data_IF_447515018412
#
_entry.id   IF_447515018412
#
_cell.length_a   1.000
_cell.length_b   1.000
_cell.length_c   1.000
_cell.angle_alpha   90.00
_cell.angle_beta   90.00
_cell.angle_gamma   90.00
#
_symmetry.space_group_name_H-M   'P 1'
#
loop_
_entity.id
_entity.type
_entity.pdbx_description
1 polymer ?
#
# COMPACT_ATOMS: atom_id res chain seq x y z
N UNK A 1 16.20 38.62 36.74
CA UNK A 1 15.02 37.36 35.86
C UNK A 1 14.02 37.28 37.17
N UNK A 2 12.49 37.80 37.19
CA UNK A 2 11.52 37.69 37.55
C UNK A 2 11.13 36.79 37.20
N UNK A 3 10.62 36.24 38.64
CA UNK A 3 9.62 34.76 38.45
C UNK A 3 8.50 35.48 37.83
N UNK A 4 7.26 34.40 36.72
CA UNK A 4 6.61 35.07 36.70
C UNK A 4 5.40 34.85 37.79
N UNK A 5 4.71 36.25 38.33
CA UNK A 5 3.72 36.52 39.11
C UNK A 5 2.28 35.83 38.94
N UNK A 6 1.90 34.46 38.18
CA UNK A 6 0.57 33.89 37.65
C UNK A 6 0.25 33.82 39.28
N UNK A 7 -0.53 35.31 39.47
CA UNK A 7 -1.80 35.14 40.83
C UNK A 7 -2.77 34.29 39.89
N UNK A 8 -2.40 32.61 40.31
CA UNK A 8 -3.72 31.97 40.03
C UNK A 8 -4.98 32.01 40.15
N UNK A 9 -6.15 32.32 39.16
CA UNK A 9 -7.14 33.12 39.14
C UNK A 9 -7.96 32.33 40.25
N UNK A 10 -8.10 33.30 41.08
CA UNK A 10 -9.48 32.46 42.41
C UNK A 10 -10.61 31.95 41.88
N UNK A 11 -11.31 32.03 40.77
CA UNK A 11 -11.86 31.08 39.88
C UNK A 11 -11.35 29.50 39.82
N UNK A 12 -10.23 29.06 39.45
CA UNK A 12 -9.33 28.33 39.44
C UNK A 12 -9.12 27.29 40.75
N UNK A 13 -8.94 28.00 41.61
CA UNK A 13 -8.88 28.00 42.93
C UNK A 13 -10.24 27.14 43.72
N UNK A 14 -11.15 27.14 43.65
CA UNK A 14 -12.13 26.48 43.89
C UNK A 14 -12.46 25.39 43.23
N UNK A 15 -12.06 25.23 41.88
CA UNK A 15 -12.07 23.43 41.06
C UNK A 15 -10.84 22.65 41.55
N UNK A 16 -11.86 21.35 41.62
CA UNK A 16 -10.92 19.80 42.03
C UNK A 16 -9.76 19.79 40.84
N UNK A 17 -8.72 19.45 41.55
CA UNK A 17 -7.41 19.46 40.50
C UNK A 17 -7.98 18.82 39.58
N UNK A 18 -8.90 17.38 39.54
CA UNK A 18 -8.87 16.33 38.69
C UNK A 18 -9.43 17.69 37.46
N UNK A 19 -10.51 18.26 37.94
CA UNK A 19 -11.43 19.12 37.28
C UNK A 19 -10.42 20.17 36.08
N UNK A 20 -9.49 20.55 36.71
CA UNK A 20 -8.66 21.89 36.01
C UNK A 20 -7.28 20.65 35.11
N UNK A 21 -7.12 19.04 35.19
CA UNK A 21 -6.49 18.02 34.92
C UNK A 21 -7.46 18.19 33.43
N UNK A 22 -8.70 17.84 33.51
CA UNK A 22 -9.38 17.37 32.33
C UNK A 22 -9.75 19.19 31.67
N UNK A 23 -9.62 20.18 31.74
CA UNK A 23 -10.00 21.13 31.19
C UNK A 23 -8.67 21.36 30.45
N UNK A 24 -7.72 21.34 31.14
CA UNK A 24 -5.83 20.98 30.42
C UNK A 24 -5.98 20.15 29.09
N UNK A 25 -6.59 18.73 29.39
CA UNK A 25 -6.97 18.19 28.20
C UNK A 25 -7.26 18.36 27.19
N UNK A 26 -8.90 19.01 27.36
CA UNK A 26 -9.77 19.38 26.12
C UNK A 26 -9.14 20.98 25.84
N UNK A 27 -8.34 21.70 26.29
CA UNK A 27 -7.53 22.94 25.66
C UNK A 27 -6.60 22.16 24.86
N UNK A 28 -5.16 21.42 25.53
CA UNK A 28 -4.10 21.24 24.75
C UNK A 28 -4.30 20.13 23.94
N UNK A 29 -4.70 18.85 24.49
CA UNK A 29 -4.88 17.50 23.60
C UNK A 29 -5.62 17.36 22.74
N UNK A 30 -5.56 17.86 22.15
CA UNK A 30 -6.41 18.45 20.66
C UNK A 30 -5.86 17.37 19.41
N UNK A 31 -6.43 17.03 19.18
CA UNK A 31 -5.75 15.90 18.18
C UNK A 31 -4.90 16.51 16.93
N UNK A 32 -5.07 18.37 16.96
CA UNK A 32 -4.01 18.74 15.65
C UNK A 32 -3.05 19.28 16.38
N UNK A 33 -2.90 19.01 17.89
CA UNK A 33 -1.82 19.44 18.63
C UNK A 33 -0.47 18.05 18.13
N UNK A 34 0.59 18.37 17.57
CA UNK A 34 1.70 17.39 17.59
C UNK A 34 2.22 16.82 18.63
N UNK A 35 2.95 15.74 18.25
CA UNK A 35 3.19 14.90 19.89
C UNK A 35 4.64 16.01 20.62
N UNK A 36 5.35 16.26 19.59
CA UNK A 36 6.56 16.79 20.35
C UNK A 36 5.85 18.26 20.68
N UNK A 37 5.00 18.82 20.32
CA UNK A 37 4.14 20.29 21.24
C UNK A 37 3.60 19.74 22.46
N UNK A 38 3.08 18.98 22.28
CA UNK A 38 2.11 17.88 23.91
C UNK A 38 3.19 17.78 24.40
N UNK A 39 4.54 17.17 23.69
CA UNK A 39 5.61 16.73 25.21
C UNK A 39 6.24 17.87 25.91
N UNK A 40 6.56 18.85 25.19
CA UNK A 40 6.95 20.22 25.58
C UNK A 40 6.14 20.67 26.82
N UNK A 41 4.68 20.44 26.56
CA UNK A 41 3.87 20.55 27.86
C UNK A 41 4.35 20.11 29.10
N UNK A 42 5.00 18.75 29.12
CA UNK A 42 5.56 17.92 30.72
C UNK A 42 6.02 18.88 31.13
N UNK A 43 7.36 19.45 30.29
CA UNK A 43 8.94 20.57 31.03
C UNK A 43 8.26 21.54 32.32
N UNK A 44 7.25 22.35 32.22
CA UNK A 44 6.76 22.97 33.26
C UNK A 44 6.39 22.03 34.83
N UNK A 45 5.58 21.24 34.09
CA UNK A 45 4.85 20.56 35.45
C UNK A 45 5.83 19.14 36.07
N UNK A 46 6.83 18.68 35.30
CA UNK A 46 7.87 17.95 35.26
C UNK A 46 8.59 18.88 36.76
N UNK A 47 9.34 20.04 36.12
CA UNK A 47 9.75 20.87 36.96
C UNK A 47 9.47 21.42 38.45
N UNK A 48 8.03 21.21 38.34
CA UNK A 48 7.19 21.57 39.49
C UNK A 48 7.38 20.11 40.22
N UNK A 49 6.78 19.17 39.97
CA UNK A 49 7.20 18.15 40.32
C UNK A 49 8.64 17.89 40.92
N UNK A 50 9.03 17.80 40.22
CA UNK A 50 10.88 17.63 40.63
C UNK A 50 11.41 18.64 42.29
N UNK A 51 10.42 19.63 41.74
CA UNK A 51 11.11 20.64 42.90
C UNK A 51 10.68 19.90 44.38
N UNK A 52 9.37 18.96 44.35
CA UNK A 52 9.20 18.34 45.81
C UNK A 52 9.00 16.89 45.71
N UNK A 53 10.10 16.43 44.75
CA UNK A 53 11.48 15.18 44.82
C UNK A 53 11.45 14.70 45.66
N UNK A 54 12.17 15.29 46.57
CA UNK A 54 13.14 15.12 48.32
C UNK A 54 11.51 14.26 48.79
N UNK A 55 10.25 14.46 48.60
CA UNK A 55 9.61 14.26 49.80
C UNK A 55 9.27 15.44 50.50
N UNK A 56 9.35 16.35 50.35
CA UNK A 56 8.51 17.42 51.30
C UNK A 56 6.98 17.56 50.85
N UNK A 57 6.55 17.72 51.31
CA UNK A 57 5.00 18.06 51.00
C UNK A 57 4.73 19.48 51.48
N UNK A 58 4.03 20.17 50.57
CA UNK A 58 3.69 21.73 51.01
C UNK A 58 2.89 22.01 52.25
N UNK A 59 3.44 22.58 53.12
CA UNK A 59 3.00 23.08 54.27
C UNK A 59 1.38 24.38 54.12
N UNK A 60 1.66 24.87 53.24
CA UNK A 60 0.32 25.65 52.52
C UNK A 60 -0.26 25.16 51.72
N UNK A 61 -2.03 25.33 51.78
CA UNK A 61 -3.49 24.37 51.14
C UNK A 61 -2.92 24.65 49.16
N UNK A 62 -2.59 26.07 49.11
CA UNK A 62 -2.11 26.77 47.92
C UNK A 62 -1.29 25.55 46.72
N UNK A 63 -0.20 25.29 47.60
CA UNK A 63 1.01 24.34 47.13
C UNK A 63 0.56 23.18 47.01
N UNK A 64 -0.25 22.60 48.08
CA UNK A 64 -0.92 20.87 47.87
C UNK A 64 -1.62 21.06 46.52
N UNK A 65 -2.67 21.55 46.62
CA UNK A 65 -3.64 22.12 45.49
C UNK A 65 -2.58 21.80 44.38
N UNK A 66 -1.86 23.03 44.09
CA UNK A 66 -0.85 22.86 42.97
C UNK A 66 -0.44 21.78 42.49
N UNK A 67 0.35 20.86 43.17
CA UNK A 67 1.15 20.01 43.78
C UNK A 67 0.18 18.81 42.71
N UNK A 68 -0.95 18.44 43.55
CA UNK A 68 -1.86 17.64 42.85
C UNK A 68 -2.86 17.84 41.65
N UNK A 69 -2.74 19.47 41.46
CA UNK A 69 -2.96 19.98 39.09
C UNK A 69 -1.60 19.19 38.89
N UNK A 70 -0.84 19.62 38.96
CA UNK A 70 0.57 19.31 38.01
C UNK A 70 0.74 17.28 38.06
N UNK A 71 -0.01 16.65 39.55
CA UNK A 71 0.17 15.24 38.96
C UNK A 71 -0.82 14.66 37.88
N UNK A 72 -1.96 15.40 38.20
CA UNK A 72 -3.18 15.04 37.35
C UNK A 72 -2.71 15.53 35.72
N UNK A 73 -2.26 16.42 35.94
CA UNK A 73 -1.76 17.38 34.35
C UNK A 73 -1.11 16.24 33.52
N UNK A 74 0.57 16.10 34.27
CA UNK A 74 1.43 15.44 34.01
C UNK A 74 0.84 13.80 33.56
N UNK A 75 -0.09 13.56 34.85
CA UNK A 75 -0.66 12.01 34.04
C UNK A 75 -1.18 12.07 32.72
N UNK A 76 -2.02 13.30 32.42
CA UNK A 76 -3.22 13.08 31.42
C UNK A 76 -2.19 13.27 29.90
N UNK A 77 -1.13 13.87 30.21
CA UNK A 77 -0.55 14.30 28.96
C UNK A 77 0.22 13.04 28.49
N UNK A 78 1.38 12.22 29.58
CA UNK A 78 1.72 10.91 29.40
C UNK A 78 0.80 10.12 29.21
N UNK A 79 -0.64 10.25 29.68
CA UNK A 79 -1.16 8.98 28.83
C UNK A 79 -1.59 9.18 27.32
N UNK A 80 -2.23 10.35 26.79
CA UNK A 80 -2.12 10.81 25.11
C UNK A 80 -0.87 10.39 24.79
N UNK A 81 0.56 10.77 25.11
CA UNK A 81 1.35 10.75 24.74
C UNK A 81 1.96 9.46 24.36
N UNK A 82 1.61 8.56 25.11
CA UNK A 82 1.43 7.12 24.55
C UNK A 82 0.70 6.51 24.10
N UNK A 83 -0.92 6.83 23.82
CA UNK A 83 -1.45 6.28 23.07
C UNK A 83 -1.23 7.11 21.98
N UNK A 84 -1.06 8.47 21.29
CA UNK A 84 -0.66 8.64 20.13
C UNK A 84 0.71 7.94 19.84
N UNK A 85 1.21 7.46 20.08
CA UNK A 85 2.83 6.90 20.01
C UNK A 85 2.78 5.47 19.45
N UNK A 86 1.34 4.63 20.25
CA UNK A 86 1.22 3.39 20.10
C UNK A 86 -0.08 3.86 18.50
N UNK A 87 -0.84 4.55 18.18
CA UNK A 87 -1.04 4.83 17.19
C UNK A 87 -0.04 5.31 16.23
N UNK A 88 0.96 5.80 16.25
CA UNK A 88 1.51 5.89 15.46
C UNK A 88 2.71 4.71 14.66
N UNK A 89 2.88 3.77 16.10
CA UNK A 89 3.56 2.79 15.50
C UNK A 89 2.89 1.44 15.17
N UNK A 90 0.85 1.65 15.50
CA UNK A 90 0.07 0.72 14.43
C UNK A 90 0.26 1.03 12.97
N UNK A 91 0.11 2.58 12.98
CA UNK A 91 -0.03 3.26 11.48
C UNK A 91 1.10 2.63 10.68
N UNK A 92 2.69 2.95 11.04
CA UNK A 92 3.79 2.52 10.46
C UNK A 92 3.87 0.76 10.39
N UNK A 93 3.19 0.00 11.31
CA UNK A 93 3.23 -1.32 10.78
C UNK A 93 2.07 -1.72 10.08
N UNK A 94 1.00 -1.17 10.00
CA UNK A 94 -0.11 -1.19 8.80
C UNK A 94 0.60 -1.02 7.62
N UNK A 95 0.92 0.11 7.22
CA UNK A 95 1.51 0.90 6.36
C UNK A 95 2.96 -0.19 5.59
N UNK A 96 3.73 -0.33 6.29
CA UNK A 96 4.72 -1.92 6.15
C UNK A 96 4.12 -3.14 5.20
N UNK A 97 2.81 -3.48 6.17
CA UNK A 97 2.26 -4.50 5.78
C UNK A 97 1.51 -4.15 4.29
N UNK A 98 1.29 -2.82 4.07
CA UNK A 98 0.15 -2.59 3.26
C UNK A 98 1.16 -2.30 1.81
N UNK A 99 2.39 -1.56 2.25
CA UNK A 99 3.44 -1.55 1.36
C UNK A 99 3.96 -2.54 0.62
N UNK A 100 4.42 -3.77 1.50
CA UNK A 100 4.64 -5.17 1.32
C UNK A 100 4.10 -5.67 0.15
N UNK A 101 3.00 -6.21 0.47
CA UNK A 101 1.71 -6.50 -0.46
C UNK A 101 1.44 -6.25 -1.80
N UNK A 102 1.49 -4.70 -2.22
CA UNK A 102 1.93 -4.18 -2.94
C UNK A 102 3.06 -4.40 -3.53
N UNK A 103 3.68 -4.66 -3.05
CA UNK A 103 5.42 -4.44 -3.55
C UNK A 103 5.78 -6.24 -4.43
N UNK A 104 4.77 -7.41 -3.53
CA UNK A 104 4.27 -8.71 -3.69
C UNK A 104 4.36 -8.84 -5.49
N UNK A 105 2.95 -8.00 -5.18
CA UNK A 105 1.68 -7.81 -6.41
C UNK A 105 2.54 -7.28 -7.36
N UNK A 106 3.59 -6.29 -7.69
CA UNK A 106 3.96 -5.94 -8.60
C UNK A 106 4.97 -6.61 -9.54
N UNK A 107 6.04 -7.55 -8.15
CA UNK A 107 6.63 -8.42 -8.55
C UNK A 107 6.28 -9.52 -8.95
N UNK A 108 5.00 -9.95 -9.23
CA UNK A 108 4.44 -11.00 -9.31
C UNK A 108 4.07 -10.38 -10.94
N UNK A 109 3.46 -9.39 -10.72
CA UNK A 109 3.18 -9.14 -12.29
C UNK A 109 4.56 -8.33 -13.08
N UNK A 110 5.79 -8.18 -12.90
CA UNK A 110 6.94 -7.89 -13.42
C UNK A 110 7.31 -9.20 -14.02
N UNK A 111 7.39 -10.33 -12.93
CA UNK A 111 8.24 -11.39 -13.22
C UNK A 111 6.77 -12.62 -14.93
N UNK A 112 5.58 -11.89 -14.46
CA UNK A 112 4.27 -12.61 -15.57
C UNK A 112 4.87 -11.86 -16.62
N UNK A 113 5.27 -10.52 -16.88
CA UNK A 113 5.33 -9.61 -17.90
C UNK A 113 6.84 -10.22 -18.83
N UNK A 114 7.98 -10.35 -17.57
CA UNK A 114 9.27 -11.19 -18.45
C UNK A 114 8.98 -12.75 -18.90
N UNK A 115 8.02 -13.26 -17.84
CA UNK A 115 7.73 -15.06 -18.83
C UNK A 115 7.22 -14.69 -20.26
N UNK A 116 6.16 -13.95 -20.30
CA UNK A 116 5.31 -13.35 -21.27
C UNK A 116 5.93 -13.36 -22.65
N UNK A 117 7.17 -12.05 -22.66
CA UNK A 117 8.15 -11.62 -23.14
C UNK A 117 8.96 -12.56 -23.89
N UNK A 118 9.66 -13.53 -23.15
CA UNK A 118 10.49 -14.91 -23.15
C UNK A 118 9.57 -15.72 -23.88
N UNK A 119 8.35 -16.33 -24.02
CA UNK A 119 7.41 -16.80 -24.54
C UNK A 119 6.81 -16.50 -25.84
N UNK A 120 6.78 -15.04 -25.66
CA UNK A 120 6.49 -14.40 -27.33
C UNK A 120 7.91 -14.23 -28.29
N UNK A 121 8.82 -14.66 -28.04
CA UNK A 121 10.41 -14.62 -28.61
C UNK A 121 10.42 -16.07 -29.11
N UNK A 122 10.38 -17.14 -28.14
CA UNK A 122 9.99 -18.11 -28.71
C UNK A 122 8.87 -18.55 -29.24
N UNK A 123 7.57 -18.11 -28.94
CA UNK A 123 6.73 -18.11 -30.62
C UNK A 123 7.39 -17.45 -31.48
N UNK A 124 7.53 -16.20 -31.81
CA UNK A 124 8.14 -15.77 -33.20
C UNK A 124 9.07 -16.80 -33.83
N UNK A 125 10.34 -17.48 -33.06
CA UNK A 125 11.15 -18.10 -33.39
C UNK A 125 10.69 -19.75 -34.24
N UNK A 126 9.50 -20.08 -33.50
CA UNK A 126 8.99 -21.21 -33.90
C UNK A 126 8.26 -20.85 -35.46
N UNK A 127 7.52 -19.96 -34.96
CA UNK A 127 6.31 -19.59 -36.33
C UNK A 127 7.83 -19.46 -37.87
N UNK A 128 9.22 -18.54 -37.36
CA UNK A 128 9.56 -18.26 -38.48
C UNK A 128 10.61 -19.55 -38.69
N UNK A 129 10.99 -20.39 -38.21
CA UNK A 129 11.64 -22.04 -38.21
C UNK A 129 10.11 -22.81 -39.25
N UNK A 130 9.03 -22.72 -39.11
CA UNK A 130 7.89 -23.16 -39.25
C UNK A 130 7.74 -22.67 -40.77
N UNK A 131 7.67 -21.34 -41.36
CA UNK A 131 7.87 -20.59 -42.28
C UNK A 131 9.03 -20.74 -43.56
N UNK A 132 10.35 -20.61 -42.90
CA UNK A 132 11.73 -21.03 -43.35
C UNK A 132 11.33 -22.96 -44.05
N UNK A 133 10.74 -23.73 -43.31
CA UNK A 133 10.45 -24.94 -43.76
C UNK A 133 9.36 -24.63 -44.40
N UNK A 134 8.33 -23.91 -45.19
CA UNK A 134 8.47 -23.84 -46.15
C UNK A 134 6.08 -24.25 -45.90
N UNK A 135 6.09 -23.99 -44.12
CA UNK A 135 4.78 -24.61 -43.44
C UNK A 135 4.26 -22.50 -43.40
N UNK A 136 2.72 -23.17 -43.08
CA UNK A 136 1.48 -21.81 -42.93
C UNK A 136 1.00 -21.86 -42.14
N UNK A 137 1.46 -20.93 -40.61
CA UNK A 137 1.00 -21.03 -39.81
C UNK A 137 -0.54 -20.60 -39.15
N UNK A 138 -1.07 -20.98 -39.19
CA UNK A 138 -2.49 -19.93 -38.17
C UNK A 138 -2.35 -19.06 -37.08
N UNK A 139 -3.34 -17.75 -37.17
CA UNK A 139 -3.35 -17.61 -35.90
C UNK A 139 -3.88 -18.39 -34.19
N UNK A 140 -3.93 -19.94 -34.71
CA UNK A 140 -4.37 -20.36 -33.92
C UNK A 140 -3.22 -21.70 -33.28
N UNK A 141 -1.84 -21.12 -34.33
CA UNK A 141 -0.86 -22.35 -34.27
C UNK A 141 -0.53 -23.22 -34.43
N UNK A 142 -1.71 -23.69 -35.55
CA UNK A 142 -2.35 -24.87 -36.52
C UNK A 142 -1.45 -24.90 -37.81
N UNK A 143 -0.37 -25.81 -37.64
CA UNK A 143 1.12 -25.84 -39.03
C UNK A 143 0.38 -26.47 -40.23
N UNK A 144 0.21 -25.53 -41.41
CA UNK A 144 -0.16 -26.51 -42.67
C UNK A 144 0.90 -26.40 -43.77
N UNK A 145 0.41 -27.56 -44.50
CA UNK A 145 1.84 -27.18 -45.83
C UNK A 145 1.53 -26.36 -46.90
N UNK A 146 2.29 -25.52 -47.09
CA UNK A 146 1.39 -24.42 -48.48
C UNK A 146 1.17 -25.21 -49.37
N UNK A 147 0.13 -24.77 -50.35
CA UNK A 147 -0.21 -25.46 -51.38
C UNK A 147 0.80 -25.05 -52.58
N UNK A 148 1.57 -23.90 -52.24
CA UNK A 148 2.39 -23.11 -53.46
C UNK A 148 3.75 -23.08 -53.96
N UNK A 149 4.49 -24.12 -53.29
CA UNK A 149 5.70 -24.75 -53.59
C UNK A 149 6.42 -24.30 -52.33
N UNK A 150 8.24 -24.39 -52.06
CA UNK A 150 9.02 -25.72 -52.67
C UNK A 150 9.27 -26.41 -51.52
N UNK A 151 8.94 -27.74 -51.28
CA UNK A 151 9.48 -28.67 -50.01
C UNK A 151 10.79 -29.01 -51.38
N UNK A 152 12.01 -29.12 -50.66
CA UNK A 152 12.76 -29.18 -51.85
C UNK A 152 13.30 -30.41 -52.56
N UNK A 153 13.62 -30.95 -53.58
CA UNK A 153 12.91 -32.01 -53.97
C UNK A 153 14.50 -32.91 -53.53
N UNK A 154 13.72 -34.26 -52.70
CA UNK A 154 14.40 -34.77 -52.24
C UNK A 154 14.09 -35.27 -50.43
N UNK A 155 12.96 -33.69 -49.77
CA UNK A 155 12.66 -34.27 -48.39
C UNK A 155 11.81 -35.10 -48.20
N UNK A 156 12.49 -35.81 -47.44
CA UNK A 156 11.78 -36.95 -46.86
C UNK A 156 10.37 -36.70 -46.04
N UNK A 157 9.36 -36.96 -46.75
CA UNK A 157 7.69 -36.50 -45.83
C UNK A 157 7.74 -37.06 -44.32
N UNK A 158 8.35 -37.90 -43.96
CA UNK A 158 8.57 -38.71 -42.73
C UNK A 158 8.75 -37.38 -41.84
N UNK A 159 10.11 -37.01 -41.97
CA UNK A 159 11.12 -35.99 -41.57
C UNK A 159 10.23 -34.87 -41.62
N UNK A 160 9.66 -34.42 -42.32
CA UNK A 160 8.91 -33.15 -42.40
C UNK A 160 7.25 -33.16 -41.60
N UNK A 161 6.96 -34.04 -41.76
CA UNK A 161 5.63 -34.71 -40.69
C UNK A 161 6.34 -34.46 -39.44
N UNK A 162 6.99 -35.20 -38.91
CA UNK A 162 7.65 -35.46 -37.43
C UNK A 162 7.96 -33.74 -37.06
N UNK A 163 8.47 -32.73 -38.43
CA UNK A 163 9.09 -31.84 -37.83
C UNK A 163 7.83 -30.75 -37.48
N UNK A 164 6.79 -31.07 -38.50
CA UNK A 164 5.47 -29.98 -38.20
C UNK A 164 4.63 -30.65 -36.72
N UNK A 165 4.37 -31.36 -36.51
CA UNK A 165 4.21 -32.47 -34.93
C UNK A 165 5.05 -31.66 -33.95
N UNK A 166 6.50 -31.45 -34.16
CA UNK A 166 7.38 -31.14 -33.59
C UNK A 166 7.10 -29.56 -33.04
N UNK A 167 6.70 -28.34 -34.22
CA UNK A 167 6.24 -27.06 -33.93
C UNK A 167 5.15 -27.02 -33.83
N UNK A 168 4.13 -27.82 -34.26
CA UNK A 168 2.89 -27.59 -32.94
C UNK A 168 2.58 -27.83 -31.59
N UNK A 169 3.60 -28.64 -31.23
CA UNK A 169 3.78 -29.24 -29.89
C UNK A 169 4.06 -27.73 -28.98
N UNK A 170 5.37 -27.16 -29.57
CA UNK A 170 5.87 -26.28 -29.40
C UNK A 170 5.24 -25.21 -29.08
N UNK A 171 4.50 -24.37 -30.36
CA UNK A 171 2.80 -23.52 -30.31
C UNK A 171 2.16 -23.73 -29.37
N UNK A 172 1.40 -25.09 -29.16
CA UNK A 172 0.76 -25.47 -28.48
C UNK A 172 1.07 -25.75 -27.03
N UNK A 173 2.30 -25.56 -26.36
CA UNK A 173 2.88 -25.48 -25.46
C UNK A 173 2.91 -24.08 -24.49
N UNK A 174 3.49 -23.33 -25.84
CA UNK A 174 3.74 -21.50 -24.86
C UNK A 174 2.50 -21.35 -25.33
N UNK A 175 1.39 -21.46 -26.09
CA UNK A 175 0.02 -20.85 -25.88
C UNK A 175 -0.45 -21.41 -24.43
N UNK A 176 -0.66 -22.66 -23.72
CA UNK A 176 -1.12 -23.46 -22.61
C UNK A 176 -0.26 -22.35 -21.13
N UNK A 177 1.10 -22.43 -21.42
CA UNK A 177 2.45 -21.71 -20.80
C UNK A 177 1.03 -19.59 -20.23
N UNK A 178 1.44 -19.71 -21.22
CA UNK A 178 0.90 -18.29 -21.60
C UNK A 178 -0.35 -17.91 -20.56
N UNK A 179 -1.24 -18.86 -21.15
CA UNK A 179 -2.88 -18.78 -20.53
C UNK A 179 -2.40 -19.03 -18.84
N UNK A 180 -1.64 -20.00 -18.62
CA UNK A 180 -1.75 -20.20 -17.02
C UNK A 180 -0.93 -19.12 -16.88
N UNK A 181 -0.19 -18.54 -17.14
CA UNK A 181 0.92 -17.54 -16.76
C UNK A 181 0.06 -16.32 -16.50
N UNK A 182 -0.89 -16.18 -17.34
CA UNK A 182 -2.15 -14.81 -17.24
C UNK A 182 -2.95 -15.03 -15.81
N UNK A 183 -3.28 -16.04 -16.09
CA UNK A 183 -4.44 -16.92 -14.73
C UNK A 183 -4.09 -16.44 -13.64
N UNK A 184 -3.03 -17.40 -13.23
CA UNK A 184 -2.00 -17.51 -12.12
C UNK A 184 -1.50 -16.03 -11.97
N UNK A 185 -1.19 -15.20 -12.27
CA UNK A 185 -0.79 -13.80 -12.23
C UNK A 185 -1.88 -12.57 -11.59
N UNK A 186 -3.34 -12.94 -12.48
CA UNK A 186 -4.28 -12.50 -12.31
C UNK A 186 -4.96 -13.01 -10.69
N UNK A 187 -4.92 -14.15 -10.50
CA UNK A 187 -5.57 -14.90 -9.15
C UNK A 187 -4.87 -14.16 -7.98
N UNK A 188 -3.19 -14.51 -8.27
CA UNK A 188 -2.53 -13.90 -7.60
C UNK A 188 -2.33 -12.28 -6.74
N UNK A 189 -2.49 -11.62 -8.09
CA UNK A 189 -3.10 -10.02 -7.66
C UNK A 189 -4.33 -9.69 -7.25
N UNK A 190 -5.02 -10.40 -7.59
CA UNK A 190 -6.22 -10.26 -6.70
C UNK A 190 -6.13 -10.80 -5.40
N UNK A 191 -5.35 -12.19 -4.92
CA UNK A 191 -5.14 -11.75 -3.40
C UNK A 191 -4.76 -11.09 -2.60
N UNK A 192 -3.66 -10.72 -3.46
CA UNK A 192 -3.20 -9.73 -2.74
C UNK A 192 -3.21 -8.32 -2.87
N UNK A 193 -4.51 -8.20 -3.63
CA UNK A 193 -5.18 -6.93 -3.49
C UNK A 193 -6.61 -6.85 -2.67
N UNK A 194 -6.83 -8.15 -2.37
CA UNK A 194 -8.34 -8.55 -1.35
C UNK A 194 -9.37 -8.65 -2.74
N UNK A 195 -9.31 -8.31 -3.97
CA UNK A 195 -10.00 -8.27 -4.72
C UNK A 195 -10.90 -9.26 -4.98
N UNK A 196 -11.50 -9.89 -3.61
CA UNK A 196 -12.17 -11.20 -3.78
C UNK A 196 -13.50 -10.92 -3.90
N UNK A 197 -14.28 -9.82 -3.71
CA UNK A 197 -15.74 -9.08 -3.12
C UNK A 197 -15.77 -8.02 -4.53
N UNK A 198 -17.40 -7.35 -4.16
CA UNK A 198 -17.40 -6.35 -5.15
C UNK A 198 -17.23 -5.07 -4.35
N UNK A 199 -16.44 -4.01 -5.74
CA UNK A 199 -16.54 -2.71 -4.91
C UNK A 199 -14.59 -2.76 -5.26
N UNK A 200 -13.91 -1.66 -5.07
CA UNK A 200 -12.54 -1.08 -4.85
C UNK A 200 -11.92 -1.95 -4.20
N UNK A 201 -10.58 -2.90 -4.11
CA UNK A 201 -10.17 -3.66 -3.28
C UNK A 201 -9.43 -3.20 -2.31
N UNK A 202 -9.34 -3.54 -1.05
CA UNK A 202 -9.45 -3.08 0.07
C UNK A 202 -8.01 -2.56 0.15
N UNK A 203 -7.27 -3.34 -0.38
CA UNK A 203 -5.58 -2.75 -0.34
C UNK A 203 -4.99 -1.55 -1.17
N UNK A 204 -5.83 -1.69 -2.19
CA UNK A 204 -6.28 -0.53 -3.12
C UNK A 204 -5.86 0.99 -2.34
N UNK A 205 -7.36 0.70 -1.08
CA UNK A 205 -8.12 1.94 -0.91
C UNK A 205 -7.31 2.07 0.30
N UNK A 206 -6.49 1.52 1.28
CA UNK A 206 -5.59 1.38 2.31
C UNK A 206 -4.32 2.49 1.22
N UNK A 207 -4.04 2.16 0.02
CA UNK A 207 -2.88 2.18 -0.48
C UNK A 207 -3.26 3.98 -1.00
N UNK A 208 -4.03 4.16 -1.20
CA UNK A 208 -4.79 5.54 -1.57
C UNK A 208 -4.73 6.45 0.03
N UNK A 209 -5.76 6.05 0.92
CA UNK A 209 -5.35 6.69 2.12
C UNK A 209 -4.26 6.82 3.03
N UNK A 210 -2.90 6.09 2.87
CA UNK A 210 -1.43 6.32 2.76
C UNK A 210 -1.18 7.37 2.12
N UNK A 211 -2.06 8.11 1.31
CA UNK A 211 -1.01 9.13 0.27
C UNK A 211 0.00 8.27 -0.40
N UNK A 212 0.01 7.45 -1.15
CA UNK A 212 0.66 6.75 -2.55
C UNK A 212 0.12 6.24 -3.42
N UNK A 213 1.09 6.71 -4.54
CA UNK A 213 0.45 6.39 -5.75
C UNK A 213 0.66 4.85 -6.59
N UNK A 214 -0.38 4.65 -6.79
CA UNK A 214 -0.23 3.43 -7.97
C UNK A 214 -0.59 3.47 -8.91
N UNK A 215 -1.23 4.34 -9.46
CA UNK A 215 -1.70 3.95 -10.93
C UNK A 215 -0.54 4.74 -11.40
N UNK A 216 0.75 6.02 -11.42
CA UNK A 216 1.47 5.41 -12.56
C UNK A 216 2.27 4.40 -12.91
N UNK A 217 3.17 3.72 -11.60
CA UNK A 217 3.99 2.43 -11.73
C UNK A 217 2.57 1.27 -12.89
N UNK A 218 1.89 1.24 -12.41
CA UNK A 218 0.57 0.03 -12.93
C UNK A 218 0.78 0.59 -14.61
N UNK A 219 0.40 1.87 -14.42
CA UNK A 219 -0.02 2.19 -16.15
C UNK A 219 1.69 2.04 -16.50
N UNK A 220 2.63 2.41 -16.39
CA UNK A 220 3.77 2.05 -17.06
C UNK A 220 4.26 0.95 -17.53
N UNK A 221 4.02 -0.57 -16.93
CA UNK A 221 3.94 -2.01 -16.44
C UNK A 221 2.78 -2.01 -17.84
N UNK A 222 2.17 -1.07 -17.89
CA UNK A 222 0.99 -1.75 -19.13
C UNK A 222 1.59 -1.44 -20.33
N UNK A 223 1.69 -0.27 -20.58
CA UNK A 223 2.07 0.49 -21.77
C UNK A 223 2.78 -0.22 -22.33
N UNK A 224 3.79 -1.52 -22.05
CA UNK A 224 4.58 -2.43 -23.47
C UNK A 224 3.58 -3.83 -23.25
N UNK A 225 1.97 -4.04 -22.54
CA UNK A 225 1.57 -5.40 -22.91
C UNK A 225 0.57 -5.41 -24.35
N UNK A 226 0.48 -6.50 -24.60
CA UNK A 226 -0.60 -6.65 -25.68
C UNK A 226 -1.34 -6.85 -25.10
N UNK A 227 -2.78 -6.57 -26.11
CA UNK A 227 -4.17 -6.93 -25.60
C UNK A 227 -4.40 -8.41 -24.82
N UNK A 228 -4.81 -8.56 -23.73
CA UNK A 228 -4.87 -9.59 -22.97
C UNK A 228 -5.50 -9.67 -21.67
N UNK A 229 -5.99 -10.77 -21.40
CA UNK A 229 -6.78 -11.10 -19.87
C UNK A 229 -6.14 -10.33 -18.69
N UNK A 230 -4.65 -10.41 -19.02
CA UNK A 230 -3.83 -9.46 -17.69
C UNK A 230 -4.30 -8.54 -18.20
N UNK A 231 -3.84 -7.76 -19.16
CA UNK A 231 -3.74 -6.15 -19.50
C UNK A 231 -5.30 -5.41 -19.35
N UNK A 232 -6.36 -6.45 -19.42
CA UNK A 232 -7.73 -6.00 -18.61
C UNK A 232 -8.04 -5.90 -17.07
N UNK A 233 -6.95 -7.15 -16.75
CA UNK A 233 -7.02 -6.69 -15.42
C UNK A 233 -6.40 -5.90 -14.82
N UNK A 234 -5.43 -5.61 -14.92
CA UNK A 234 -4.64 -4.53 -15.31
C UNK A 234 -5.41 -2.75 -15.27
N UNK A 235 -5.97 -2.36 -16.46
CA UNK A 235 -6.57 -1.59 -16.33
C UNK A 235 -7.70 -1.49 -15.62
N UNK A 236 -8.38 -2.83 -14.90
CA UNK A 236 -9.59 -2.46 -13.64
C UNK A 236 -8.48 -2.10 -12.58
N UNK A 237 -7.29 -2.68 -12.14
CA UNK A 237 -7.00 -2.30 -11.52
C UNK A 237 -6.36 -0.60 -11.08
N UNK A 238 -6.07 -0.36 -12.33
CA UNK A 238 -6.30 1.08 -12.10
C UNK A 238 -7.10 1.95 -11.97
N UNK A 239 -8.38 1.73 -13.01
CA UNK A 239 -9.50 1.79 -12.56
C UNK A 239 -10.26 2.10 -11.22
N UNK A 240 -9.75 1.55 -10.06
CA UNK A 240 -10.04 0.83 -9.30
C UNK A 240 -9.20 2.31 -8.12
N UNK A 241 -7.90 2.49 -8.67
CA UNK A 241 -7.31 2.89 -7.84
C UNK A 241 -7.48 4.52 -8.22
N UNK A 242 -7.59 5.35 -9.44
CA UNK A 242 -8.07 6.11 -9.69
C UNK A 242 -9.46 6.52 -8.97
N UNK A 243 -10.71 5.51 -8.89
CA UNK A 243 -11.73 5.83 -8.04
C UNK A 243 -11.34 5.88 -6.47
N UNK A 244 -10.66 4.87 -5.81
CA UNK A 244 -9.86 5.26 -4.64
C UNK A 244 -9.18 6.53 -4.11
N UNK A 245 -8.61 7.33 -5.26
CA UNK A 245 -7.99 8.45 -5.58
C UNK A 245 -9.02 9.68 -5.21
N UNK A 246 -9.60 9.59 -6.14
CA UNK A 246 -10.74 10.60 -6.22
C UNK A 246 -12.06 10.62 -5.04
N UNK A 247 -12.00 9.01 -4.50
CA UNK A 247 -12.87 9.15 -3.30
C UNK A 247 -12.43 9.95 -1.89
N UNK A 248 -10.78 10.00 -1.68
CA UNK A 248 -10.26 10.34 -0.91
C UNK A 248 -10.16 11.77 -0.90
N UNK A 249 -9.58 11.85 -2.23
CA UNK A 249 -10.04 14.07 -2.28
C UNK A 249 -11.07 14.49 -2.50
N UNK A 250 -12.55 13.87 -1.91
CA UNK A 250 -13.82 14.34 -2.19
C UNK A 250 -14.48 14.65 -0.92
N UNK A 251 -14.43 15.79 -0.57
CA UNK A 251 -15.16 16.57 0.51
C UNK A 251 -16.42 16.03 1.11
N UNK A 252 -17.12 15.20 0.31
CA UNK A 252 -18.56 14.78 0.27
C UNK A 252 -18.29 13.14 0.44
N UNK A 253 -17.15 12.51 0.52
CA UNK A 253 -16.86 11.23 1.26
C UNK A 253 -16.34 11.06 2.67
N UNK A 254 -17.59 10.22 2.91
CA UNK A 254 -16.68 9.19 4.56
C UNK A 254 -15.46 8.72 4.66
N UNK A 255 -15.06 8.82 3.22
CA UNK A 255 -13.21 8.23 2.77
C UNK A 255 -12.23 9.11 3.31
N UNK A 256 -11.91 9.37 4.38
CA UNK A 256 -10.50 10.03 4.91
C UNK A 256 -9.08 9.67 4.40
N UNK A 257 -8.23 10.40 4.47
CA UNK A 257 -6.74 9.92 4.63
C UNK A 257 -6.21 9.43 5.49
N UNK A 258 -4.91 8.75 6.19
CA UNK A 258 -4.64 8.93 6.87
C UNK A 258 -3.65 10.26 7.29
N UNK A 259 -3.70 10.09 8.55
CA UNK A 259 -3.18 11.56 8.89
C UNK A 259 -1.48 11.43 8.66
N UNK A 260 -1.14 12.48 7.91
CA UNK A 260 0.61 12.57 7.75
C UNK A 260 1.51 12.12 8.76
N UNK A 261 2.15 10.78 9.27
CA UNK A 261 3.44 11.11 9.92
C UNK A 261 4.39 11.72 9.76
N UNK A 262 4.62 13.03 10.48
CA UNK A 262 5.84 13.77 10.61
C UNK A 262 6.99 12.99 11.16
#
# INVERSE_FOLDING_TARGET
MTVPDQQVDPRIRAMDPRQVGEDFRRKYCRPDVDIDTLAEQLGPWNALLDSYADGTVPDNDDDRWLLECAFHITRWIQQELAQRSENYHELARHSERVFHRIDVALRILGKAINTLVSNSALEVSARESAAAEGFLVTPLGVITVAKQRRIDAGTDPVLLERRRAQLESILAHLARERDTVQNDTIARMRSQFGANGTGIPPMIMETQRLGADLVEPMRTMMSGMPESQLRSAMEQFIADAELAQRLIGDPESDVEAYPVIR
#
